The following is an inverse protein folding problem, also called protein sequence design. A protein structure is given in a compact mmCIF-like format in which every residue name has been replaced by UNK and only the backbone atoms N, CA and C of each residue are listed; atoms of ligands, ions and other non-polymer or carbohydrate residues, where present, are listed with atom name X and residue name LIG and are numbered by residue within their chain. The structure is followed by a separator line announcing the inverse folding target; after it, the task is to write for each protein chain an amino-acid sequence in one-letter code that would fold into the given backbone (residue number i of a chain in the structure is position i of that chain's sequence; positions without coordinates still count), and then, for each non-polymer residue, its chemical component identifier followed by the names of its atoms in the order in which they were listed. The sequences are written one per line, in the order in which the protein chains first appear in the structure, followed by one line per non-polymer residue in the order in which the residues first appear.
data_IF_368725576724
#
_entry.id   IF_368725576724
#
_cell.length_a   1.000
_cell.length_b   1.000
_cell.length_c   1.000
_cell.angle_alpha   90.00
_cell.angle_beta   90.00
_cell.angle_gamma   90.00
#
_symmetry.space_group_name_H-M   'P 1'
#
loop_
_entity.id
_entity.type
_entity.pdbx_description
1 polymer ?
#
# COMPACT_ATOMS: atom_id res chain seq x y z
N UNK A 1 -14.58 -4.97 7.70
CA UNK A 1 -14.93 -3.97 6.99
C UNK A 1 -14.32 -2.63 7.45
N UNK A 2 -14.18 -2.36 8.71
CA UNK A 2 -13.67 -0.67 9.02
C UNK A 2 -11.85 -0.85 8.73
N UNK A 3 -11.06 -1.62 8.28
CA UNK A 3 -9.87 -1.10 8.06
C UNK A 3 -9.59 -1.16 6.87
N UNK A 4 -10.90 -1.58 6.19
CA UNK A 4 -10.96 -1.39 4.13
C UNK A 4 -11.55 -0.24 3.99
N UNK A 5 -12.46 0.79 4.58
CA UNK A 5 -13.10 1.99 4.69
C UNK A 5 -12.02 3.08 5.06
N UNK A 6 -10.87 2.73 5.84
CA UNK A 6 -9.72 3.44 6.57
C UNK A 6 -8.73 3.52 5.31
N UNK A 7 -8.55 2.17 4.47
CA UNK A 7 -7.68 2.33 3.58
C UNK A 7 -8.15 3.24 2.25
N UNK A 8 -9.17 2.92 1.58
CA UNK A 8 -9.92 4.14 0.91
C UNK A 8 -10.06 4.91 1.41
N UNK A 9 -10.48 5.93 2.74
CA UNK A 9 -10.08 6.78 2.96
C UNK A 9 -8.78 7.46 2.57
N UNK A 10 -7.91 7.08 3.33
CA UNK A 10 -6.34 7.20 2.85
C UNK A 10 -5.35 7.39 1.40
N UNK A 11 -6.16 6.25 0.27
CA UNK A 11 -6.48 6.67 -0.64
C UNK A 11 -6.88 7.41 -1.52
N UNK A 12 -8.24 8.11 -1.03
CA UNK A 12 -9.03 8.76 -1.75
C UNK A 12 -7.83 10.38 -1.13
N UNK A 13 -7.23 10.46 -0.27
CA UNK A 13 -6.77 11.89 0.21
C UNK A 13 -5.09 11.89 -0.46
N UNK A 14 -4.39 10.79 -0.81
CA UNK A 14 -3.57 10.64 -1.30
C UNK A 14 -3.70 11.13 -2.69
N UNK A 15 -4.40 10.93 -3.60
CA UNK A 15 -4.92 11.13 -5.01
C UNK A 15 -5.25 12.68 -4.82
N UNK A 16 -6.01 13.16 -3.98
CA UNK A 16 -6.60 14.85 -4.01
C UNK A 16 -5.18 15.44 -4.02
N UNK A 17 -4.06 14.86 -3.05
CA UNK A 17 -2.42 15.25 -3.20
C UNK A 17 -1.84 15.51 -4.54
N UNK A 18 -1.87 14.50 -5.30
CA UNK A 18 -1.35 13.98 -6.20
C UNK A 18 -1.87 15.13 -7.17
N UNK A 19 -3.08 14.95 -7.64
CA UNK A 19 -4.00 16.05 -8.08
C UNK A 19 -3.68 17.89 -7.95
N UNK A 20 -2.85 17.62 -6.76
CA UNK A 20 -3.07 19.15 -5.90
C UNK A 20 -1.31 19.75 -6.68
N UNK A 21 -0.49 18.52 -6.83
CA UNK A 21 1.03 18.65 -6.86
C UNK A 21 1.36 18.50 -8.44
N UNK A 22 0.12 18.20 -9.36
CA UNK A 22 0.09 17.70 -11.15
C UNK A 22 0.12 19.11 -11.25
N UNK A 23 -1.05 19.60 -10.64
CA UNK A 23 -1.27 21.29 -11.14
C UNK A 23 -0.27 22.30 -10.49
N UNK A 24 0.35 22.34 -9.77
CA UNK A 24 1.73 23.10 -9.11
C UNK A 24 2.40 22.72 -10.25
N UNK A 25 2.79 21.65 -10.66
CA UNK A 25 3.84 20.98 -11.74
C UNK A 25 3.75 21.69 -13.16
N UNK A 26 2.56 21.39 -13.33
CA UNK A 26 1.83 22.40 -14.56
C UNK A 26 2.24 23.99 -14.63
N UNK A 27 1.40 24.25 -13.31
CA UNK A 27 1.56 25.96 -13.17
C UNK A 27 3.09 26.54 -13.58
N UNK A 28 4.44 25.69 -12.66
CA UNK A 28 5.61 25.70 -12.78
C UNK A 28 5.95 25.75 -14.04
N UNK A 29 6.16 24.09 -14.96
CA UNK A 29 6.33 24.79 -16.41
C UNK A 29 6.06 25.64 -17.04
N UNK A 30 4.45 26.20 -17.10
CA UNK A 30 4.12 27.37 -17.27
C UNK A 30 4.89 29.03 -16.83
N UNK A 31 5.42 28.65 -15.54
CA UNK A 31 6.51 29.53 -15.28
C UNK A 31 7.87 29.62 -15.90
N UNK A 32 8.53 28.45 -15.72
CA UNK A 32 9.37 28.09 -16.59
C UNK A 32 9.34 28.35 -18.00
N UNK A 33 8.62 28.23 -19.03
CA UNK A 33 8.67 28.46 -20.35
C UNK A 33 8.33 30.36 -20.31
N UNK A 34 7.72 31.37 -19.48
CA UNK A 34 7.86 32.15 -19.37
C UNK A 34 8.80 32.81 -19.23
N UNK A 35 10.02 32.65 -18.11
CA UNK A 35 10.92 32.93 -18.39
C UNK A 35 12.04 32.70 -19.20
N UNK A 36 11.73 31.59 -19.91
CA UNK A 36 12.91 31.07 -21.15
C UNK A 36 12.72 31.90 -22.25
N UNK A 37 11.05 32.06 -22.55
CA UNK A 37 10.69 33.47 -23.64
C UNK A 37 11.22 35.02 -22.97
N UNK A 38 11.55 35.20 -21.83
CA UNK A 38 12.04 36.21 -21.08
C UNK A 38 13.62 36.46 -21.60
N UNK A 39 14.21 35.09 -21.37
CA UNK A 39 15.89 34.90 -21.38
C UNK A 39 16.22 35.00 -22.91
N UNK A 40 14.88 34.80 -23.59
CA UNK A 40 15.03 34.76 -25.64
C UNK A 40 15.21 36.34 -25.99
N UNK A 41 14.28 37.07 -25.26
CA UNK A 41 13.58 38.50 -25.62
C UNK A 41 15.03 39.70 -25.12
N UNK A 42 15.56 38.80 -23.84
CA UNK A 42 16.66 39.47 -22.72
C UNK A 42 18.41 39.88 -23.84
N UNK A 43 17.95 37.77 -24.13
CA UNK A 43 18.95 37.96 -25.37
C UNK A 43 18.91 38.41 -26.78
N UNK A 44 18.22 38.66 -27.23
CA UNK A 44 17.90 39.47 -28.45
C UNK A 44 18.35 40.69 -28.29
N UNK A 45 17.44 41.20 -26.90
CA UNK A 45 18.05 43.21 -26.84
C UNK A 45 19.35 43.37 -26.46
N UNK A 46 20.11 41.86 -25.95
CA UNK A 46 21.91 42.14 -26.10
C UNK A 46 22.57 42.62 -27.53
N UNK A 47 22.08 41.83 -28.25
CA UNK A 47 22.81 41.43 -29.33
C UNK A 47 21.87 42.31 -30.30
N UNK A 48 20.91 42.75 -30.81
CA UNK A 48 20.21 43.75 -31.80
C UNK A 48 19.75 44.67 -31.35
N UNK A 49 19.70 44.96 -30.42
CA UNK A 49 19.02 46.58 -29.05
C UNK A 49 19.90 47.57 -29.02
N UNK A 50 19.30 48.70 -29.14
CA UNK A 50 20.40 50.06 -28.54
C UNK A 50 20.66 50.07 -27.20
N UNK A 51 21.99 51.22 -27.41
CA UNK A 51 22.20 51.33 -26.14
C UNK A 51 21.74 51.15 -24.96
N UNK A 52 21.03 51.48 -24.38
CA UNK A 52 19.68 51.44 -23.34
C UNK A 52 19.14 50.27 -23.37
N UNK A 53 18.58 49.30 -24.25
CA UNK A 53 18.32 48.24 -24.33
C UNK A 53 19.20 46.97 -24.00
N UNK A 54 20.61 47.15 -24.51
CA UNK A 54 21.93 46.48 -23.72
C UNK A 54 21.74 46.59 -22.57
N UNK A 55 22.11 47.83 -22.09
CA UNK A 55 22.47 47.79 -20.75
C UNK A 55 20.93 47.35 -19.85
N UNK A 56 19.74 47.19 -20.35
CA UNK A 56 18.79 47.53 -19.40
C UNK A 56 18.93 45.46 -19.24
N UNK A 57 19.15 45.03 -20.75
CA UNK A 57 19.24 43.12 -21.02
C UNK A 57 20.72 43.02 -20.07
N UNK A 58 21.71 43.23 -20.02
CA UNK A 58 22.56 43.26 -18.92
C UNK A 58 22.50 43.15 -17.26
N UNK A 59 21.36 44.17 -17.24
CA UNK A 59 21.00 44.25 -15.81
C UNK A 59 19.98 43.11 -15.65
N UNK A 60 18.71 42.76 -16.29
CA UNK A 60 17.83 42.04 -16.30
C UNK A 60 18.02 40.34 -16.27
N UNK A 61 19.41 40.04 -16.79
CA UNK A 61 19.84 38.57 -17.67
C UNK A 61 19.95 37.67 -16.14
N UNK A 62 20.79 38.17 -15.26
CA UNK A 62 20.89 37.54 -13.80
C UNK A 62 20.03 36.96 -13.01
N UNK A 63 18.66 38.33 -13.14
CA UNK A 63 17.56 38.30 -11.98
C UNK A 63 16.23 37.01 -12.96
N UNK A 64 16.82 36.92 -14.32
CA UNK A 64 15.94 36.02 -15.36
C UNK A 64 16.67 34.19 -15.22
N UNK A 65 17.84 34.46 -14.99
CA UNK A 65 18.52 33.53 -14.82
C UNK A 65 18.22 32.71 -13.11
N UNK A 66 18.34 33.26 -12.48
CA UNK A 66 18.26 33.40 -10.91
C UNK A 66 16.71 32.58 -11.17
N UNK A 67 15.74 33.46 -11.64
CA UNK A 67 14.23 32.74 -11.74
C UNK A 67 13.93 31.66 -12.52
N UNK A 68 14.87 31.19 -13.34
CA UNK A 68 14.65 30.13 -14.00
C UNK A 68 15.34 28.80 -12.81
N UNK A 69 16.72 29.24 -12.68
CA UNK A 69 17.14 28.44 -11.81
C UNK A 69 16.13 27.69 -9.96
N UNK A 70 15.51 29.02 -10.06
CA UNK A 70 14.18 28.72 -9.23
C UNK A 70 13.29 27.81 -9.16
N UNK A 71 13.04 27.88 -10.41
CA UNK A 71 11.98 27.76 -10.89
C UNK A 71 12.42 26.09 -11.14
N UNK A 72 13.41 25.49 -11.96
CA UNK A 72 13.65 24.28 -12.09
C UNK A 72 14.37 23.91 -10.68
N UNK A 73 14.41 24.28 -9.55
CA UNK A 73 14.76 23.54 -8.38
C UNK A 73 13.44 22.82 -8.01
N UNK A 74 12.66 23.87 -7.79
CA UNK A 74 11.47 24.00 -7.50
C UNK A 74 10.42 22.32 -8.55
N UNK A 75 10.45 22.45 -9.70
CA UNK A 75 10.35 21.62 -10.73
C UNK A 75 10.48 20.40 -9.88
N UNK A 76 11.83 20.08 -9.32
CA UNK A 76 12.68 18.90 -9.36
C UNK A 76 11.99 18.23 -8.10
N UNK A 77 11.55 19.13 -7.07
CA UNK A 77 10.87 18.81 -5.65
C UNK A 77 9.33 19.00 -5.51
N UNK A 78 8.90 18.79 -6.79
CA UNK A 78 7.63 18.51 -7.06
C UNK A 78 6.93 17.39 -7.43
N UNK A 79 8.40 17.16 -8.16
CA UNK A 79 8.40 15.51 -9.14
C UNK A 79 8.62 14.26 -8.26
N UNK A 80 9.51 14.66 -7.42
CA UNK A 80 10.05 13.96 -6.18
C UNK A 80 8.74 13.92 -5.19
N UNK A 81 8.42 14.75 -4.98
CA UNK A 81 7.44 14.81 -3.91
C UNK A 81 5.91 14.06 -5.03
N UNK A 82 5.81 14.27 -5.40
CA UNK A 82 4.61 13.40 -6.75
C UNK A 82 5.14 11.90 -6.66
N UNK A 83 6.39 11.73 -6.98
CA UNK A 83 6.76 10.23 -6.67
C UNK A 83 6.49 9.89 -5.56
N UNK A 84 7.18 9.93 -4.29
CA UNK A 84 6.39 9.64 -2.78
C UNK A 84 5.56 9.02 -2.93
N UNK A 85 4.66 9.79 -3.24
CA UNK A 85 3.13 10.16 -2.92
C UNK A 85 2.28 8.71 -3.96
N UNK A 86 2.86 8.61 -4.82
CA UNK A 86 2.96 7.42 -6.16
C UNK A 86 2.79 6.46 -5.32
N UNK A 87 4.66 6.48 -4.78
CA UNK A 87 4.90 4.99 -4.06
C UNK A 87 4.01 4.78 -3.10
N UNK A 88 3.56 5.53 -1.97
CA UNK A 88 2.57 5.72 -0.94
C UNK A 88 1.19 4.85 -1.63
N UNK A 89 0.60 5.41 -2.62
CA UNK A 89 -0.63 4.82 -3.25
C UNK A 89 -0.09 3.27 -3.68
N UNK A 90 0.59 2.80 -4.19
CA UNK A 90 0.75 1.60 -4.66
C UNK A 90 1.14 0.61 -3.27
N UNK A 91 1.82 1.02 -2.27
CA UNK A 91 1.84 0.85 -0.76
C UNK A 91 0.65 0.18 -0.09
N UNK A 92 -0.37 1.29 -0.55
CA UNK A 92 -1.79 0.83 -0.01
C UNK A 92 -2.77 0.25 -0.99
N UNK A 93 -2.67 0.03 -2.38
CA UNK A 93 -3.28 -0.82 -3.05
C UNK A 93 -2.75 -2.20 -2.88
N UNK A 94 -1.43 -2.80 -2.68
CA UNK A 94 -1.01 -3.79 -2.51
C UNK A 94 -1.94 -3.93 -1.05
N UNK A 95 -2.07 -3.34 -0.15
CA UNK A 95 -2.47 -3.55 1.23
C UNK A 95 -3.88 -4.11 1.20
N UNK A 96 -4.96 -2.91 -0.14
CA UNK A 96 -6.20 -3.39 -0.02
C UNK A 96 -6.24 -4.47 -1.20
N UNK A 97 -5.50 -5.03 -1.85
CA UNK A 97 -5.36 -6.00 -2.69
C UNK A 97 -5.57 -7.63 -1.54
N UNK A 98 -4.37 -7.28 -0.96
CA UNK A 98 -4.69 -8.56 0.54
C UNK A 98 -5.16 -8.86 1.53
N UNK A 99 -6.33 -7.80 1.84
CA UNK A 99 -7.30 -7.44 2.67
C UNK A 99 -8.66 -7.84 1.56
N UNK A 100 -8.71 -7.81 0.83
CA UNK A 100 -10.05 -8.14 -0.22
C UNK A 100 -9.89 -9.71 -0.51
N UNK A 101 -8.36 -10.25 -0.41
CA UNK A 101 -7.96 -11.50 -0.85
C UNK A 101 -8.70 -12.05 0.43
N UNK A 102 -8.32 -12.03 1.68
CA UNK A 102 -8.51 -12.24 3.30
C UNK A 102 -10.42 -12.34 2.90
N UNK A 103 -10.75 -10.87 2.89
CA UNK A 103 -12.26 -11.09 2.75
C UNK A 103 -12.98 -12.25 2.23
N UNK A 104 -12.43 -12.51 0.84
CA UNK A 104 -13.28 -13.45 -0.11
C UNK A 104 -12.59 -14.41 0.22
N UNK A 105 -11.91 -14.99 1.25
CA UNK A 105 -11.55 -16.23 1.64
C UNK A 105 -12.83 -16.81 2.56
N UNK A 106 -13.08 -15.73 3.88
CA UNK A 106 -13.78 -15.38 4.67
C UNK A 106 -15.12 -15.68 4.34
N UNK A 107 -15.46 -15.19 2.88
CA UNK A 107 -17.07 -14.91 3.06
C UNK A 107 -17.22 -16.34 1.69
N UNK A 108 -16.13 -16.64 1.43
CA UNK A 108 -16.41 -18.61 1.00
C UNK A 108 -16.23 -19.10 1.69
N UNK A 109 -16.23 -19.56 2.52
CA UNK A 109 -15.99 -20.39 3.97
C UNK A 109 -16.88 -20.71 4.69
N UNK A 110 -17.36 -21.82 4.98
CA UNK A 110 -18.90 -22.10 5.22
C UNK A 110 -18.53 -21.65 6.92
N UNK A 111 -19.31 -21.02 7.72
CA UNK A 111 -19.30 -20.87 8.88
C UNK A 111 -17.78 -20.49 9.56
N UNK A 112 -17.01 -19.40 8.97
CA UNK A 112 -15.83 -19.33 8.97
C UNK A 112 -15.69 -18.76 10.82
N UNK A 113 -14.73 -19.58 11.31
CA UNK A 113 -13.91 -19.75 12.97
C UNK A 113 -13.14 -18.74 13.17
N UNK A 114 -12.41 -18.55 11.79
CA UNK A 114 -10.74 -17.95 11.83
C UNK A 114 -9.87 -17.95 10.99
N UNK A 115 -9.18 -17.45 10.90
CA UNK A 115 -7.72 -17.04 9.89
C UNK A 115 -6.55 -17.97 10.41
N UNK A 116 -5.99 -18.69 9.35
CA UNK A 116 -4.03 -19.06 9.89
C UNK A 116 -3.60 -17.61 9.30
N UNK A 117 -2.75 -17.20 10.84
CA UNK A 117 -1.69 -16.19 10.68
C UNK A 117 -0.40 -16.69 10.35
N UNK A 118 0.10 -17.07 10.69
CA UNK A 118 1.18 -17.90 10.14
C UNK A 118 1.26 -19.62 10.43
N UNK A 119 2.00 -20.17 9.30
CA UNK A 119 2.29 -22.00 9.43
C UNK A 119 3.92 -22.32 9.19
N UNK A 120 4.25 -23.77 9.67
CA UNK A 120 5.65 -23.98 9.53
C UNK A 120 5.27 -25.33 10.08
N UNK A 121 6.20 -26.20 9.40
CA UNK A 121 6.87 -27.52 9.80
C UNK A 121 5.41 -28.49 8.93
N UNK A 122 5.33 -29.53 9.39
CA UNK A 122 3.96 -30.40 8.54
C UNK A 122 2.84 -30.21 9.47
N UNK A 123 2.01 -29.92 8.66
CA UNK A 123 1.02 -29.35 9.03
C UNK A 123 -0.36 -29.88 7.77
N UNK A 124 -1.34 -30.45 8.53
CA UNK A 124 -2.50 -30.59 7.89
C UNK A 124 -4.14 -30.16 8.40
N UNK A 125 -4.40 -29.76 7.15
CA UNK A 125 -6.03 -29.40 7.63
C UNK A 125 -7.12 -30.29 6.74
N UNK A 126 -8.26 -30.72 7.46
CA UNK A 126 -9.02 -31.73 7.37
C UNK A 126 -10.10 -30.50 7.22
N UNK A 127 -10.67 -30.26 5.79
CA UNK A 127 -12.00 -29.42 5.67
C UNK A 127 -13.05 -30.41 6.14
N UNK A 128 -13.87 -29.64 6.64
CA UNK A 128 -15.36 -30.36 6.84
C UNK A 128 -16.34 -30.54 5.94
N UNK A 129 -15.87 -29.50 4.67
CA UNK A 129 -16.55 -29.45 3.34
C UNK A 129 -15.33 -30.30 2.55
N UNK A 130 -16.43 -31.68 2.17
CA UNK A 130 -15.54 -32.70 1.24
C UNK A 130 -14.79 -33.68 1.63
N UNK A 131 -14.13 -33.58 2.69
CA UNK A 131 -13.16 -34.60 3.26
C UNK A 131 -11.88 -34.26 2.29
N UNK A 132 -11.90 -33.75 2.16
CA UNK A 132 -10.44 -33.00 1.54
C UNK A 132 -9.43 -32.64 2.43
N UNK A 133 -7.83 -33.61 2.36
CA UNK A 133 -6.73 -33.36 3.31
C UNK A 133 -5.97 -32.19 2.36
N UNK A 134 -6.38 -31.36 2.93
CA UNK A 134 -4.87 -29.91 2.43
C UNK A 134 -3.87 -29.74 2.96
N UNK A 135 -3.40 -30.82 2.56
CA UNK A 135 -2.08 -30.72 2.78
C UNK A 135 -0.79 -29.43 2.62
N UNK A 136 -1.55 -28.59 2.30
CA UNK A 136 -0.69 -26.70 2.46
C UNK A 136 -1.75 -25.94 2.81
N UNK A 137 -0.93 -25.98 4.00
CA UNK A 137 -1.17 -24.80 5.33
C UNK A 137 -0.49 -23.66 4.67
N UNK A 138 -1.68 -22.99 4.18
CA UNK A 138 -1.10 -21.01 4.16
C UNK A 138 -1.31 -20.00 5.17
N UNK A 139 -0.81 -19.29 5.09
CA UNK A 139 -1.38 -17.81 5.71
C UNK A 139 -2.31 -17.21 4.91
N UNK A 140 -3.40 -16.80 5.76
CA UNK A 140 -4.40 -16.41 5.56
C UNK A 140 -5.39 -17.66 4.76
N UNK A 141 -5.20 -18.77 4.69
CA UNK A 141 -6.67 -19.71 4.96
C UNK A 141 -7.40 -19.49 5.70
N UNK A 142 -8.41 -19.41 5.03
CA UNK A 142 -9.93 -19.81 6.72
C UNK A 142 -9.83 -20.95 7.21
N UNK A 143 -10.24 -20.82 8.39
CA UNK A 143 -11.29 -22.20 8.88
C UNK A 143 -11.92 -21.86 9.36
N UNK A 144 -12.75 -23.25 9.34
CA UNK A 144 -14.53 -23.16 9.55
C UNK A 144 -14.47 -23.69 10.80
N UNK A 145 -15.86 -24.26 11.26
CA UNK A 145 -16.06 -24.38 12.15
C UNK A 145 -16.05 -26.14 11.50
N UNK A 146 -15.99 -27.15 12.83
CA UNK A 146 -15.57 -28.17 11.90
C UNK A 146 -14.10 -28.96 11.47
N UNK A 147 -13.41 -27.43 11.09
CA UNK A 147 -12.08 -28.12 10.78
C UNK A 147 -11.24 -28.45 11.37
N UNK A 148 -10.60 -29.69 11.29
CA UNK A 148 -9.32 -30.33 11.97
C UNK A 148 -8.06 -29.86 11.52
N UNK A 149 -7.00 -29.42 12.35
CA UNK A 149 -5.47 -29.27 12.25
C UNK A 149 -4.98 -30.11 13.39
N UNK A 150 -4.00 -30.92 12.12
CA UNK A 150 -2.91 -31.63 12.43
C UNK A 150 -1.21 -31.41 12.37
N UNK A 151 -0.81 -30.92 13.80
CA UNK A 151 0.29 -30.77 13.07
C UNK A 151 1.58 -31.75 13.86
N UNK A 152 2.28 -32.23 12.68
CA UNK A 152 3.65 -33.49 12.98
C UNK A 152 4.94 -32.56 13.30
N UNK A 153 5.82 -33.73 14.02
CA UNK A 153 7.02 -33.24 14.57
C UNK A 153 7.36 -31.71 14.92
N UNK A 154 7.46 -30.92 13.86
CA UNK A 154 7.80 -29.63 13.92
C UNK A 154 6.70 -27.94 13.64
N UNK A 155 5.82 -28.99 13.18
CA UNK A 155 4.48 -28.36 12.79
C UNK A 155 4.19 -27.18 13.78
N UNK A 156 3.95 -26.01 13.62
CA UNK A 156 3.33 -24.98 14.24
C UNK A 156 2.42 -24.19 13.55
N UNK A 157 1.20 -24.15 13.82
CA UNK A 157 0.08 -22.99 13.45
C UNK A 157 -0.12 -22.05 13.91
N UNK A 158 0.04 -20.62 13.72
CA UNK A 158 -0.61 -19.57 14.84
C UNK A 158 -2.16 -18.99 14.04
N UNK A 159 -3.45 -18.79 14.41
CA UNK A 159 -4.44 -18.92 14.41
C UNK A 159 -4.74 -17.47 14.80
N UNK A 160 -5.58 -16.93 14.21
CA UNK A 160 -6.53 -15.21 14.49
C UNK A 160 -8.27 -15.87 14.62
N UNK A 161 -8.64 -16.03 15.46
CA UNK A 161 -10.44 -16.34 15.92
C UNK A 161 -10.77 -15.04 15.41
N UNK A 162 -12.06 -15.68 14.66
CA UNK A 162 -12.99 -14.45 13.96
C UNK A 162 -13.73 -14.19 15.37
N UNK A 163 -14.06 -12.83 15.91
CA UNK A 163 -14.89 -12.58 17.06
C UNK A 163 -14.15 -12.93 18.56
N UNK A 164 -13.10 -13.15 18.42
CA UNK A 164 -11.96 -12.80 19.85
C UNK A 164 -11.11 -12.01 20.42
N UNK A 165 -10.14 -12.20 21.16
CA UNK A 165 -9.66 -11.42 21.73
C UNK A 165 -8.24 -12.04 21.41
N UNK A 166 -7.57 -11.85 20.65
CA UNK A 166 -6.09 -12.78 20.50
C UNK A 166 -5.79 -13.53 19.62
N UNK A 167 -4.59 -14.40 19.45
CA UNK A 167 -4.30 -15.08 18.50
C UNK A 167 -4.27 -16.49 19.61
N UNK A 168 -4.56 -18.39 18.74
CA UNK A 168 -4.14 -19.52 19.37
C UNK A 168 -2.78 -19.77 18.43
N UNK A 169 -2.09 -20.71 19.36
CA UNK A 169 -1.36 -21.51 19.01
C UNK A 169 -1.18 -22.67 18.87
N UNK A 170 -1.21 -23.43 18.04
CA UNK A 170 -1.15 -24.94 18.07
C UNK A 170 -0.09 -25.45 17.81
N UNK A 171 1.07 -26.08 19.11
CA UNK A 171 1.88 -26.09 18.80
C UNK A 171 2.46 -27.80 18.14
N UNK A 172 3.87 -28.59 17.90
CA UNK A 172 3.83 -29.73 17.24
C UNK A 172 2.87 -30.89 17.64
N UNK A 173 2.75 -31.79 17.21
CA UNK A 173 2.56 -33.27 17.58
C UNK A 173 1.10 -32.96 18.36
N UNK A 174 0.41 -31.93 18.20
CA UNK A 174 -1.04 -31.73 17.90
C UNK A 174 -1.93 -31.67 17.48
N UNK A 175 -3.47 -32.51 17.57
CA UNK A 175 -4.48 -32.61 16.78
C UNK A 175 -5.41 -31.58 17.29
N UNK A 176 -6.28 -30.49 16.61
CA UNK A 176 -6.98 -29.52 16.88
C UNK A 176 -8.41 -29.53 15.84
N UNK A 177 -9.21 -30.07 16.83
CA UNK A 177 -10.47 -29.58 16.14
C UNK A 177 -11.92 -28.28 16.37
N UNK A 178 -11.78 -27.76 15.53
CA UNK A 178 -12.30 -26.28 16.18
C UNK A 178 -13.64 -26.30 16.20
N UNK A 179 -14.36 -26.07 16.74
CA UNK A 179 -15.37 -25.71 17.47
C UNK A 179 -16.43 -24.07 17.77
N UNK A 180 -17.52 -24.49 17.89
CA UNK A 180 -18.33 -23.44 18.28
C UNK A 180 -18.27 -22.87 19.63
N UNK A 181 -18.58 -21.56 19.61
CA UNK A 181 -18.14 -20.72 21.31
C UNK A 181 -18.99 -21.78 22.12
N UNK A 182 -19.94 -22.09 21.77
CA UNK A 182 -21.31 -22.64 23.10
C UNK A 182 -20.52 -24.12 23.43
N UNK A 183 -19.71 -24.80 22.88
CA UNK A 183 -18.29 -26.02 23.65
C UNK A 183 -17.25 -25.62 23.37
N UNK A 184 -16.65 -25.32 24.86
CA UNK A 184 -15.62 -25.17 25.61
C UNK A 184 -14.93 -26.11 24.22
N UNK A 185 -13.63 -25.46 24.10
CA UNK A 185 -12.61 -25.59 23.02
C UNK A 185 -11.27 -27.03 24.20
N UNK A 186 -11.48 -28.33 23.91
CA UNK A 186 -11.45 -28.98 24.33
C UNK A 186 -10.41 -29.69 23.41
N UNK A 187 -8.73 -29.31 24.29
CA UNK A 187 -7.85 -30.12 23.83
C UNK A 187 -8.21 -31.12 24.07
N UNK A 188 -8.13 -32.07 23.45
CA UNK A 188 -7.26 -33.77 23.57
C UNK A 188 -5.75 -33.57 23.65
N UNK A 189 -5.24 -33.61 24.69
CA UNK A 189 -3.87 -34.59 24.62
C UNK A 189 -3.92 -35.82 24.49
N UNK A 190 -3.16 -36.62 23.42
CA UNK A 190 -2.97 -37.56 23.61
C UNK A 190 -1.43 -38.20 23.72
#
# INVERSE_FOLDING_TARGET
MIAFFELQELKSKIEEKILQINLQIDQNERKIRQINELLAKIQRAMIEGDERQRMEARQAKPHAEEALKTAKTTQKKLKEQKMKLEWQKTQIEQKEIKLRELYSKITSAPNPAGLIKECSGNVKIIKLQGNKLEDVCSSYMPISVGDEIITSSDGQVVLKILGGQGNITVGPNSNVLIKEKNQQMKIILK
#
